data_IF_733154858427
#
_entry.id   IF_733154858427
#
_cell.length_a   1.000
_cell.length_b   1.000
_cell.length_c   1.000
_cell.angle_alpha   90.00
_cell.angle_beta   90.00
_cell.angle_gamma   90.00
#
_symmetry.space_group_name_H-M   'P 1'
#
loop_
_entity.id
_entity.type
_entity.pdbx_description
1 polymer ?
#
# COMPACT_ATOMS: atom_id res chain seq x y z
N UNK A 1 -19.30 -0.66 -4.99
CA UNK A 1 -17.91 -0.96 -5.20
C UNK A 1 -17.04 -1.25 -3.93
N UNK A 2 -16.33 -1.95 -4.03
CA UNK A 2 -15.80 -2.18 -2.67
C UNK A 2 -14.12 -1.70 -2.90
N UNK A 3 -13.11 -0.93 -1.83
CA UNK A 3 -12.44 -0.39 -1.32
C UNK A 3 -11.74 -1.08 -0.34
N UNK A 4 -10.09 -1.35 -0.86
CA UNK A 4 -8.95 -1.65 0.68
C UNK A 4 -9.04 -0.22 1.10
N UNK A 5 -9.20 -0.25 2.48
CA UNK A 5 -8.95 1.36 2.68
C UNK A 5 -8.38 1.15 4.50
N UNK A 6 -6.78 1.92 4.37
CA UNK A 6 -6.17 1.69 4.95
C UNK A 6 -6.48 3.03 6.38
N UNK A 7 -5.79 2.24 7.51
CA UNK A 7 -6.53 3.59 8.78
C UNK A 7 -4.50 3.25 9.51
N UNK A 8 -4.88 4.17 10.33
CA UNK A 8 -3.71 4.49 11.24
C UNK A 8 -3.96 3.44 12.56
N UNK A 9 -2.73 2.38 11.65
CA UNK A 9 -2.57 0.99 13.04
C UNK A 9 -1.74 2.17 14.04
N UNK A 10 -1.44 3.20 14.95
CA UNK A 10 -1.06 3.57 15.83
C UNK A 10 -2.30 3.57 16.59
N UNK A 11 -3.18 3.91 16.13
CA UNK A 11 -4.54 4.48 17.17
C UNK A 11 -5.90 3.51 16.58
N UNK A 12 -5.23 2.07 16.47
CA UNK A 12 -6.32 1.06 16.56
C UNK A 12 -7.54 0.75 17.47
N UNK A 13 -6.71 1.14 18.94
CA UNK A 13 -8.15 1.03 19.85
C UNK A 13 -8.53 1.73 19.93
N UNK A 14 -8.10 3.53 19.72
CA UNK A 14 -9.26 4.60 19.66
C UNK A 14 -10.19 4.03 18.40
N UNK A 15 -9.92 4.00 17.32
CA UNK A 15 -10.31 3.42 15.73
C UNK A 15 -11.63 2.40 16.45
N UNK A 16 -11.10 0.96 16.98
CA UNK A 16 -12.26 0.18 17.54
C UNK A 16 -13.71 1.15 18.21
N UNK A 17 -13.00 1.41 19.06
CA UNK A 17 -13.88 1.92 20.29
C UNK A 17 -14.87 3.11 19.39
N UNK A 18 -14.56 3.76 18.23
CA UNK A 18 -15.42 4.86 17.45
C UNK A 18 -16.28 3.92 16.89
N UNK A 19 -15.97 2.30 15.67
CA UNK A 19 -16.82 1.90 15.44
C UNK A 19 -17.59 0.95 16.25
N UNK A 20 -17.32 0.71 17.48
CA UNK A 20 -18.45 -0.29 18.38
C UNK A 20 -19.59 0.64 19.03
N UNK A 21 -18.67 2.22 19.17
CA UNK A 21 -19.95 3.04 20.02
C UNK A 21 -20.32 3.69 19.17
N UNK A 22 -20.28 4.34 17.94
CA UNK A 22 -20.65 5.47 17.38
C UNK A 22 -21.23 5.35 15.60
N UNK A 23 -20.81 3.69 15.75
CA UNK A 23 -20.79 3.41 13.87
C UNK A 23 -19.79 4.41 13.00
N UNK A 24 -18.54 4.45 13.48
CA UNK A 24 -17.65 5.72 12.81
C UNK A 24 -16.54 5.07 12.45
N UNK A 25 -15.89 4.90 11.29
CA UNK A 25 -14.34 4.12 11.25
C UNK A 25 -13.77 5.47 10.77
N UNK A 26 -12.48 5.51 11.13
CA UNK A 26 -11.61 6.94 11.08
C UNK A 26 -10.52 6.13 10.45
N UNK A 27 -9.99 7.29 9.22
CA UNK A 27 -8.67 6.93 8.79
C UNK A 27 -7.89 8.39 9.17
N UNK A 28 -6.48 7.96 9.49
CA UNK A 28 -5.61 9.20 9.57
C UNK A 28 -5.66 10.70 8.56
N UNK A 29 -4.68 11.12 8.09
CA UNK A 29 -4.44 12.41 7.55
C UNK A 29 -5.51 13.57 8.02
N UNK A 30 -6.09 13.66 8.86
CA UNK A 30 -6.99 14.39 9.13
C UNK A 30 -6.15 15.88 10.13
N UNK A 31 -4.81 15.92 10.10
CA UNK A 31 -4.22 17.30 10.70
C UNK A 31 -4.16 17.76 12.16
N UNK A 32 -5.25 16.71 12.97
CA UNK A 32 -5.21 16.35 14.45
C UNK A 32 -5.74 17.50 15.29
N UNK A 33 -5.38 17.76 15.59
CA UNK A 33 -5.67 19.74 16.83
C UNK A 33 -4.58 20.66 16.05
N UNK A 34 -3.69 20.15 14.95
CA UNK A 34 -2.81 21.20 14.33
C UNK A 34 -3.23 21.81 13.40
N UNK A 35 -3.61 21.00 12.14
CA UNK A 35 -4.48 21.58 11.17
C UNK A 35 -5.60 21.43 10.92
N UNK A 36 -6.29 21.98 10.26
CA UNK A 36 -7.76 21.47 9.77
C UNK A 36 -7.15 21.27 8.22
N UNK A 37 -7.55 19.71 8.15
CA UNK A 37 -7.51 18.50 6.63
C UNK A 37 -8.65 18.33 6.47
N UNK A 38 -9.73 19.28 6.37
CA UNK A 38 -10.69 18.69 5.92
C UNK A 38 -10.87 18.37 4.32
N UNK A 39 -11.38 17.03 3.70
CA UNK A 39 -11.68 16.83 2.00
C UNK A 39 -12.16 17.76 1.22
N UNK A 40 -13.13 18.56 1.98
CA UNK A 40 -14.24 19.46 1.10
C UNK A 40 -13.25 20.64 1.00
N UNK A 41 -11.94 21.40 1.62
CA UNK A 41 -11.40 21.86 1.30
C UNK A 41 -10.77 22.29 -0.04
N UNK A 42 -10.94 23.33 -0.66
CA UNK A 42 -10.41 23.24 -2.32
C UNK A 42 -9.08 22.95 -2.48
N UNK A 43 -8.10 23.82 -1.56
CA UNK A 43 -6.51 23.25 -0.80
C UNK A 43 -6.02 22.64 -0.32
N UNK A 44 -7.23 21.22 0.28
CA UNK A 44 -7.08 20.10 1.04
C UNK A 44 -5.70 19.57 0.42
N UNK A 45 -5.51 19.10 -0.96
CA UNK A 45 -4.14 18.45 -1.06
C UNK A 45 -2.45 19.57 -0.98
N UNK A 46 -2.70 20.57 -1.37
CA UNK A 46 -1.61 21.85 -0.91
C UNK A 46 -1.46 21.75 0.55
N UNK A 47 -2.91 21.39 1.78
CA UNK A 47 -2.58 21.80 2.50
C UNK A 47 -2.02 20.34 3.50
N UNK A 48 -2.65 19.68 2.85
CA UNK A 48 -2.03 17.96 3.77
C UNK A 48 -0.65 17.27 3.37
N UNK A 49 -0.70 17.85 2.12
CA UNK A 49 1.00 17.90 1.71
C UNK A 49 2.07 18.99 2.67
N UNK A 50 1.75 19.88 2.65
CA UNK A 50 2.49 20.51 3.52
C UNK A 50 2.84 20.14 4.85
N UNK A 51 1.40 20.00 5.34
CA UNK A 51 1.30 19.92 7.02
C UNK A 51 2.25 18.15 7.27
N UNK A 52 2.02 17.55 6.22
CA UNK A 52 2.61 16.10 6.46
C UNK A 52 4.26 15.89 5.88
N UNK A 53 4.99 17.12 5.20
CA UNK A 53 5.79 17.71 4.80
C UNK A 53 5.88 16.19 3.61
N UNK A 54 4.92 16.12 2.52
CA UNK A 54 5.08 14.88 1.88
C UNK A 54 5.40 15.14 0.04
N UNK A 55 6.54 14.27 0.10
CA UNK A 55 7.21 14.95 -1.35
C UNK A 55 6.21 14.93 -2.51
N UNK A 56 5.18 13.92 -2.41
CA UNK A 56 3.78 14.06 -3.55
C UNK A 56 2.57 14.58 -2.87
N UNK A 57 2.05 14.81 -3.94
CA UNK A 57 0.46 14.98 -3.95
C UNK A 57 -0.49 13.88 -3.57
N UNK A 58 0.36 12.13 -4.36
CA UNK A 58 -0.28 11.08 -4.52
C UNK A 58 -1.28 11.04 -3.18
N UNK A 59 -0.49 10.93 -2.32
CA UNK A 59 -1.80 10.10 -0.92
C UNK A 59 -3.23 11.32 -0.59
N UNK A 60 -2.70 12.94 -0.77
CA UNK A 60 -3.90 13.25 -0.12
C UNK A 60 -4.96 13.55 -1.63
N UNK A 61 -4.51 13.09 -3.11
CA UNK A 61 -5.48 13.14 -4.05
C UNK A 61 -5.92 11.79 -3.74
N UNK A 62 -5.16 10.77 -3.08
CA UNK A 62 -6.40 9.38 -3.39
C UNK A 62 -6.95 9.17 -1.86
N UNK A 63 -7.13 10.59 -0.75
CA UNK A 63 -8.08 10.48 0.19
C UNK A 63 -9.31 11.10 -0.65
N UNK A 64 -9.19 11.95 -1.43
CA UNK A 64 -10.25 12.47 -1.85
C UNK A 64 -11.36 11.41 -2.32
N UNK A 65 -11.10 10.63 -2.56
CA UNK A 65 -11.70 9.29 -3.02
C UNK A 65 -12.94 9.02 -2.60
N UNK A 66 -12.58 9.09 -1.17
CA UNK A 66 -13.43 9.68 0.19
C UNK A 66 -15.30 10.12 -0.66
N UNK A 67 -15.42 11.29 -1.29
CA UNK A 67 -15.86 12.11 -2.34
C UNK A 67 -16.77 11.25 -3.54
N UNK A 68 -16.00 9.65 -3.85
CA UNK A 68 -16.73 8.98 -4.19
C UNK A 68 -17.87 7.81 -4.02
N UNK A 69 -17.43 7.06 -2.30
CA UNK A 69 -18.19 6.50 -1.46
C UNK A 69 -20.10 6.46 -1.66
N UNK A 70 -20.69 5.69 -1.74
CA UNK A 70 -21.97 5.17 -2.07
C UNK A 70 -22.73 4.64 -0.94
N UNK A 71 -23.87 4.51 -0.44
CA UNK A 71 -24.61 3.89 0.25
C UNK A 71 -24.23 2.41 0.19
N UNK A 72 -23.65 1.97 0.74
CA UNK A 72 -23.60 0.11 0.62
C UNK A 72 -22.47 -0.39 0.12
N UNK A 73 -21.24 0.53 0.23
CA UNK A 73 -20.21 0.43 -0.53
C UNK A 73 -19.41 -0.72 0.17
N UNK A 74 -18.37 -1.29 -0.07
CA UNK A 74 -17.71 -1.91 1.13
C UNK A 74 -16.29 -1.54 1.27
N UNK A 75 -15.60 -1.50 2.36
CA UNK A 75 -14.87 -0.79 3.06
C UNK A 75 -13.85 -2.29 3.45
N UNK A 76 -12.98 -2.73 3.16
CA UNK A 76 -11.95 -3.94 3.81
C UNK A 76 -10.61 -3.08 4.52
N UNK A 77 -10.76 -3.19 5.60
CA UNK A 77 -9.64 -2.77 6.10
C UNK A 77 -8.71 -3.91 7.12
N UNK A 78 -7.47 -4.12 5.98
CA UNK A 78 -6.60 -5.32 6.33
C UNK A 78 -6.28 -4.70 7.86
N UNK A 79 -5.74 -5.97 9.01
CA UNK A 79 -5.00 -5.90 10.51
C UNK A 79 -5.95 -5.18 11.06
N UNK A 80 -6.91 -5.38 11.04
CA UNK A 80 -7.94 -4.33 11.82
C UNK A 80 -9.25 -5.82 12.20
N UNK A 81 -9.06 -6.08 13.52
CA UNK A 81 -8.81 -5.37 14.95
C UNK A 81 -6.99 -5.36 15.04
N UNK A 82 -6.76 -6.94 14.68
CA UNK A 82 -5.44 -7.00 14.97
C UNK A 82 -4.73 -7.51 13.93
N UNK A 83 -3.09 -7.14 14.17
CA UNK A 83 -2.13 -7.87 12.92
C UNK A 83 -3.03 -9.32 12.32
N UNK A 84 -2.41 -9.45 11.06
CA UNK A 84 -3.02 -10.77 10.51
C UNK A 84 -4.29 -11.05 10.47
N UNK A 85 -5.39 -10.47 11.11
CA UNK A 85 -6.77 -10.26 10.50
C UNK A 85 -7.62 -9.12 10.05
N UNK A 86 -8.46 -9.15 9.34
CA UNK A 86 -9.19 -8.00 8.71
C UNK A 86 -10.60 -7.90 8.93
N UNK A 87 -11.27 -6.67 8.98
CA UNK A 87 -12.63 -6.50 9.22
C UNK A 87 -12.65 -5.83 7.36
N UNK A 88 -14.49 -6.02 7.85
CA UNK A 88 -15.46 -5.23 6.57
C UNK A 88 -16.53 -4.80 6.92
N UNK A 89 -16.36 -3.40 6.21
CA UNK A 89 -17.48 -2.36 6.57
C UNK A 89 -18.53 -1.82 5.62
N UNK A 90 -19.69 -1.90 5.66
CA UNK A 90 -21.13 -1.19 4.71
C UNK A 90 -20.96 0.42 5.05
N UNK A 91 -20.50 0.86 3.82
CA UNK A 91 -20.83 2.56 4.19
C UNK A 91 -22.46 2.74 4.44
N UNK A 92 -22.80 4.04 5.71
CA UNK A 92 -23.61 4.22 5.77
C UNK A 92 -23.96 5.49 4.83
N UNK A 93 -25.44 6.01 3.95
CA UNK A 93 -25.36 6.70 3.25
C UNK A 93 -23.84 7.06 1.81
N UNK A 94 -24.66 8.17 0.86
CA UNK A 94 -23.80 8.21 -0.10
C UNK A 94 -23.04 10.09 0.71
N UNK A 95 -21.67 10.46 0.00
CA UNK A 95 -21.39 11.16 0.31
C UNK A 95 -22.08 12.65 0.01
N UNK A 96 -22.15 13.41 0.54
CA UNK A 96 -21.17 13.82 1.78
C UNK A 96 -21.85 13.33 3.12
N UNK A 97 -22.93 12.64 2.88
CA UNK A 97 -23.53 12.49 4.29
C UNK A 97 -22.74 10.96 4.83
N UNK A 98 -22.20 9.87 4.45
CA UNK A 98 -21.25 9.65 5.00
C UNK A 98 -20.34 9.66 5.75
N UNK A 99 -19.76 11.26 5.35
CA UNK A 99 -18.75 11.65 5.90
C UNK A 99 -18.73 12.51 7.11
N UNK A 100 -17.91 12.65 7.99
CA UNK A 100 -17.89 13.43 9.09
C UNK A 100 -16.14 14.25 8.85
N UNK A 101 -15.89 15.36 9.29
CA UNK A 101 -14.77 15.83 9.58
C UNK A 101 -15.06 16.42 10.90
N UNK A 102 -14.00 15.92 11.66
CA UNK A 102 -13.67 16.43 13.12
C UNK A 102 -12.22 17.46 13.36
N UNK A 103 -12.82 18.66 13.16
CA UNK A 103 -11.59 19.67 13.32
C UNK A 103 -10.56 19.45 14.66
N UNK A 104 -11.02 19.28 15.09
CA UNK A 104 -10.11 18.93 16.42
C UNK A 104 -10.29 17.30 16.98
N UNK A 105 -9.36 16.72 16.83
CA UNK A 105 -9.15 15.23 17.09
C UNK A 105 -7.52 15.14 17.47
N UNK A 106 -7.28 14.64 19.16
CA UNK A 106 -6.29 14.52 19.37
C UNK A 106 -5.47 13.29 18.73
N UNK A 107 -6.22 12.20 18.32
CA UNK A 107 -5.34 10.93 17.88
C UNK A 107 -5.34 11.73 16.48
N UNK A 108 -5.32 12.25 15.91
CA UNK A 108 -5.23 12.57 13.95
C UNK A 108 -6.22 12.16 13.32
N UNK A 109 -7.32 11.20 14.12
CA UNK A 109 -8.20 10.54 13.18
C UNK A 109 -9.49 11.44 13.25
N UNK A 110 -9.16 12.96 12.34
CA UNK A 110 -10.29 13.82 11.65
C UNK A 110 -11.28 13.21 10.93
N UNK A 111 -10.76 12.22 9.54
CA UNK A 111 -11.74 12.07 8.86
C UNK A 111 -12.69 10.72 9.12
N UNK A 112 -13.63 11.06 9.01
CA UNK A 112 -14.61 9.76 9.47
C UNK A 112 -15.65 9.36 8.69
N UNK A 113 -15.98 8.00 8.38
CA UNK A 113 -17.01 7.73 7.97
C UNK A 113 -17.87 6.70 8.27
N UNK A 114 -19.30 6.85 8.29
CA UNK A 114 -20.40 6.55 8.90
C UNK A 114 -20.60 5.10 8.29
N UNK A 115 -20.69 3.68 9.47
CA UNK A 115 -20.69 2.74 8.88
C UNK A 115 -21.97 2.37 9.25
N UNK A 116 -22.70 1.45 7.97
CA UNK A 116 -23.65 0.84 8.60
C UNK A 116 -24.01 -0.48 9.42
N UNK A 117 -22.98 -1.28 8.95
CA UNK A 117 -22.25 -2.85 9.65
C UNK A 117 -21.29 -2.76 9.39
N UNK A 118 -20.59 -3.61 10.31
CA UNK A 118 -19.40 -4.39 10.30
C UNK A 118 -19.09 -5.61 10.81
N UNK A 119 -18.11 -6.57 10.25
CA UNK A 119 -17.84 -7.82 10.29
C UNK A 119 -16.35 -8.09 10.44
N UNK A 120 -16.01 -9.16 11.06
CA UNK A 120 -14.55 -9.33 11.83
C UNK A 120 -13.55 -8.36 12.45
N UNK A 121 -14.48 -7.55 13.60
CA UNK A 121 -14.21 -6.91 14.60
C UNK A 121 -13.79 -7.95 15.81
N UNK A 122 -13.93 -9.11 15.99
CA UNK A 122 -13.93 -10.50 17.15
C UNK A 122 -13.05 -10.66 16.45
N UNK A 123 -11.84 -10.10 15.52
CA UNK A 123 -10.82 -10.99 15.41
C UNK A 123 -10.77 -12.75 14.21
N UNK A 124 -12.25 -13.07 13.93
CA UNK A 124 -12.53 -14.47 13.26
C UNK A 124 -12.56 -14.15 11.97
N UNK A 125 -11.59 -13.10 11.16
CA UNK A 125 -11.55 -13.17 10.22
C UNK A 125 -9.81 -13.44 9.50
N UNK A 126 -9.53 -14.24 9.67
CA UNK A 126 -8.01 -14.17 8.70
C UNK A 126 -7.55 -13.78 7.51
N UNK A 127 -6.62 -13.14 7.41
CA UNK A 127 -5.71 -12.48 5.64
C UNK A 127 -5.06 -13.83 5.15
N UNK A 128 -4.81 -15.16 5.93
CA UNK A 128 -4.76 -16.18 5.55
C UNK A 128 -5.45 -17.08 4.95
N UNK A 129 -7.25 -16.75 4.82
CA UNK A 129 -7.84 -17.55 4.76
C UNK A 129 -8.08 -18.00 2.76
N UNK A 130 -7.98 -18.80 2.35
CA UNK A 130 -7.79 -19.39 0.88
C UNK A 130 -9.00 -18.49 -0.15
N UNK A 131 -10.04 -18.45 0.70
CA UNK A 131 -11.04 -16.92 -0.54
C UNK A 131 -10.60 -15.78 -0.74
N UNK A 132 -9.60 -15.75 0.45
CA UNK A 132 -8.50 -13.88 0.16
C UNK A 132 -7.09 -14.14 -0.37
N UNK A 133 -6.56 -15.21 -0.55
CA UNK A 133 -4.97 -15.19 -1.49
C UNK A 133 -5.03 -14.51 -2.37
N UNK A 134 -5.70 -14.41 -2.90
CA UNK A 134 -5.22 -13.34 -4.34
C UNK A 134 -5.58 -11.85 -3.97
N UNK A 135 -6.38 -11.21 -2.93
CA UNK A 135 -5.94 -10.04 -1.99
C UNK A 135 -5.24 -10.26 -1.33
N UNK A 136 -4.68 -10.88 -0.16
CA UNK A 136 -3.46 -10.74 0.30
C UNK A 136 -2.22 -11.13 -0.34
N UNK A 137 -1.77 -11.50 -1.70
CA UNK A 137 -1.08 -11.70 -2.28
C UNK A 137 -0.33 -10.33 -2.61
N UNK A 138 -1.97 -9.01 -2.98
CA UNK A 138 -1.59 -8.00 -3.14
C UNK A 138 -1.53 -7.00 -2.22
N UNK A 139 -1.46 -7.00 -1.19
CA UNK A 139 -2.19 -6.25 0.43
C UNK A 139 -0.55 -5.53 0.30
N UNK A 140 0.48 -5.99 -0.50
CA UNK A 140 1.75 -5.41 -0.32
C UNK A 140 2.05 -3.98 -1.26
N UNK A 141 1.13 -3.93 -2.29
CA UNK A 141 0.92 -2.68 -3.51
C UNK A 141 -0.50 -2.44 -3.09
N UNK A 142 -1.36 -2.36 -2.17
CA UNK A 142 -2.42 -1.50 -1.48
C UNK A 142 -1.70 -1.02 -1.07
N UNK A 143 -1.15 0.37 -1.45
CA UNK A 143 -0.39 1.13 -0.49
C UNK A 143 -1.01 2.56 -0.35
N UNK A 144 -1.89 2.83 -1.35
CA UNK A 144 -2.57 4.24 -1.25
C UNK A 144 -3.86 3.96 0.22
N UNK A 145 -4.10 4.86 0.41
CA UNK A 145 -5.52 5.31 1.64
C UNK A 145 -6.30 4.56 1.21
N UNK A 146 -6.62 4.49 0.06
CA UNK A 146 -8.41 4.58 -0.78
C UNK A 146 -7.71 3.43 -1.99
N UNK A 147 -7.84 2.31 -2.02
CA UNK A 147 -7.60 1.46 -3.71
C UNK A 147 -9.13 0.79 -3.72
N UNK A 148 -9.74 1.04 -4.77
CA UNK A 148 -10.69 0.20 -5.21
C UNK A 148 -10.13 -1.62 -6.05
N UNK A 149 -10.83 -2.39 -5.42
CA UNK A 149 -10.15 -3.66 -5.75
C UNK A 149 -11.33 -4.36 -6.18
N UNK A 150 -11.90 -4.31 -7.14
CA UNK A 150 -13.45 -5.22 -7.86
C UNK A 150 -13.49 -6.30 -8.06
N UNK A 151 -11.91 -6.66 -8.58
CA UNK A 151 -11.40 -8.31 -8.84
C UNK A 151 -11.66 -8.53 -7.76
N UNK A 152 -11.53 -8.96 -6.31
CA UNK A 152 -12.13 -9.50 -5.25
C UNK A 152 -13.46 -9.38 -4.45
N UNK A 153 -14.13 -8.38 -4.59
CA UNK A 153 -15.71 -8.42 -4.94
C UNK A 153 -16.65 -9.72 -4.47
N UNK A 154 -16.49 -10.79 -5.08
CA UNK A 154 -17.12 -12.01 -4.80
C UNK A 154 -16.61 -12.83 -3.42
N UNK A 155 -15.47 -12.75 -2.97
CA UNK A 155 -14.97 -13.70 -2.00
C UNK A 155 -14.95 -12.73 -0.89
N UNK A 156 -15.54 -11.05 -1.05
CA UNK A 156 -15.78 -10.25 0.24
C UNK A 156 -17.11 -10.82 0.29
N UNK A 157 -17.82 -10.93 -0.51
CA UNK A 157 -19.37 -10.90 -0.47
C UNK A 157 -20.08 -12.06 0.15
N UNK A 158 -19.42 -13.47 -0.53
CA UNK A 158 -19.45 -14.52 0.36
C UNK A 158 -19.06 -14.97 1.61
N UNK A 159 -17.86 -14.11 2.12
CA UNK A 159 -17.56 -13.99 3.67
C UNK A 159 -18.52 -13.29 4.16
N UNK A 160 -19.48 -11.70 3.70
CA UNK A 160 -20.30 -11.25 4.00
C UNK A 160 -21.22 -12.52 4.43
N UNK A 161 -21.37 -12.49 3.58
CA UNK A 161 -22.95 -13.48 3.55
C UNK A 161 -23.02 -14.96 4.75
N UNK A 162 -21.79 -15.54 4.56
CA UNK A 162 -21.09 -16.54 5.89
C UNK A 162 -21.78 -16.06 7.43
N UNK A 163 -20.84 -14.57 7.48
CA UNK A 163 -21.35 -14.19 8.92
C UNK A 163 -22.55 -13.11 9.01
N UNK A 164 -23.26 -13.08 7.81
CA UNK A 164 -24.71 -12.40 8.17
C UNK A 164 -25.37 -13.76 8.67
N UNK A 165 -25.02 -15.03 8.03
CA UNK A 165 -26.44 -15.98 8.57
C UNK A 165 -25.25 -16.70 10.18
N UNK A 166 -24.11 -16.60 10.44
CA UNK A 166 -23.24 -16.60 11.67
C UNK A 166 -22.27 -15.86 12.26
N UNK A 167 -22.61 -14.64 12.39
CA UNK A 167 -21.40 -13.82 12.87
C UNK A 167 -20.43 -14.27 13.50
N UNK A 168 -20.49 -15.46 14.54
CA UNK A 168 -19.28 -15.87 15.11
C UNK A 168 -18.49 -16.83 14.03
N UNK A 169 -18.73 -17.38 12.67
CA UNK A 169 -18.18 -18.15 12.17
C UNK A 169 -16.97 -17.79 11.54
N UNK A 170 -15.91 -18.78 12.20
CA UNK A 170 -13.99 -18.68 12.05
C UNK A 170 -13.69 -18.63 10.01
N UNK A 171 -13.67 -17.68 10.05
CA UNK A 171 -12.98 -17.70 8.72
C UNK A 171 -11.27 -17.48 8.63
N UNK A 172 -11.09 -19.23 9.18
CA UNK A 172 -9.66 -19.55 9.52
C UNK A 172 -8.67 -19.81 8.51
N UNK A 173 -7.57 -20.02 8.52
CA UNK A 173 -6.61 -20.15 7.84
C UNK A 173 -6.53 -21.44 7.35
N UNK A 174 -5.88 -21.52 6.21
CA UNK A 174 -6.13 -23.11 5.19
C UNK A 174 -4.59 -23.63 5.52
N UNK A 175 -4.29 -24.75 6.19
CA UNK A 175 -3.78 -25.82 6.38
C UNK A 175 -2.67 -26.50 5.11
N UNK A 176 -3.41 -26.38 3.95
CA UNK A 176 -3.01 -27.21 2.78
C UNK A 176 -2.25 -25.69 1.99
N UNK A 177 -2.42 -24.04 2.75
CA UNK A 177 -2.30 -22.95 2.14
C UNK A 177 -1.03 -23.18 2.64
N UNK A 178 -0.65 -23.29 3.89
CA UNK A 178 0.12 -23.36 4.92
C UNK A 178 1.27 -24.39 4.80
N UNK A 179 1.06 -25.22 4.29
CA UNK A 179 2.36 -26.17 3.31
C UNK A 179 2.47 -25.73 2.33
N UNK A 180 2.00 -25.07 1.07
CA UNK A 180 2.33 -24.21 -0.11
C UNK A 180 3.05 -23.04 0.47
N UNK A 181 2.46 -22.37 1.43
CA UNK A 181 3.40 -21.14 1.84
C UNK A 181 4.95 -21.24 2.57
N UNK A 182 4.84 -22.70 3.03
CA UNK A 182 6.45 -23.09 3.48
C UNK A 182 6.93 -23.51 2.76
N UNK A 183 6.45 -23.86 1.67
CA UNK A 183 7.27 -24.47 0.44
C UNK A 183 7.81 -23.06 -0.69
N UNK A 184 6.66 -22.06 -1.00
CA UNK A 184 7.07 -21.00 -1.12
C UNK A 184 8.20 -20.11 -0.67
N UNK A 185 7.91 -19.75 0.75
CA UNK A 185 9.02 -19.44 1.57
C UNK A 185 10.33 -19.97 1.42
N UNK A 186 10.34 -21.53 1.39
CA UNK A 186 11.64 -21.64 1.43
C UNK A 186 12.22 -21.41 -0.56
N UNK A 187 11.47 -21.22 -1.53
CA UNK A 187 11.61 -21.26 -2.35
C UNK A 187 12.55 -19.51 -2.85
N UNK A 188 11.48 -18.86 -2.05
CA UNK A 188 11.66 -17.24 -1.90
C UNK A 188 13.50 -17.12 -1.33
N UNK A 189 13.28 -17.74 -0.07
CA UNK A 189 14.47 -17.28 0.42
C UNK A 189 15.84 -18.03 -0.47
N UNK A 190 15.78 -19.37 -1.17
CA UNK A 190 16.40 -19.58 -2.08
C UNK A 190 17.16 -18.52 -3.12
N UNK A 191 16.30 -18.21 -3.52
CA UNK A 191 16.69 -17.23 -4.86
C UNK A 191 16.99 -15.80 -4.60
N UNK A 192 16.39 -15.68 -3.32
CA UNK A 192 17.35 -14.25 -2.83
C UNK A 192 18.60 -14.50 -2.26
N UNK A 193 18.68 -15.33 -1.59
CA UNK A 193 20.37 -15.56 -1.35
C UNK A 193 20.94 -16.10 -2.75
N UNK A 194 20.64 -16.59 -3.68
CA UNK A 194 21.16 -16.51 -5.38
C UNK A 194 21.32 -15.27 -5.48
N UNK A 195 20.39 -14.52 -5.38
CA UNK A 195 20.48 -13.43 -5.97
C UNK A 195 21.56 -12.61 -5.30
N UNK A 196 21.70 -12.61 -4.25
CA UNK A 196 23.18 -11.98 -3.21
C UNK A 196 24.69 -12.47 -3.64
N UNK A 197 24.74 -13.54 -4.19
CA UNK A 197 25.87 -13.76 -4.78
C UNK A 197 26.20 -13.44 -6.17
N UNK A 198 25.52 -12.80 -6.56
CA UNK A 198 25.57 -12.39 -7.97
C UNK A 198 26.76 -11.03 -7.69
N UNK A 199 27.78 -11.59 -8.53
CA UNK A 199 29.20 -10.21 -8.46
C UNK A 199 29.04 -9.84 -9.91
N UNK A 200 28.46 -8.65 -10.05
CA UNK A 200 28.86 -8.03 -11.66
C UNK A 200 30.35 -8.18 -12.02
N UNK A 201 31.38 -7.94 -11.31
CA UNK A 201 32.90 -8.22 -11.45
C UNK A 201 33.26 -9.58 -12.35
N UNK A 202 32.60 -10.51 -12.19
CA UNK A 202 32.14 -12.12 -12.26
C UNK A 202 31.05 -12.76 -13.41
N UNK A 203 30.19 -11.62 -14.06
CA UNK A 203 28.64 -13.11 -14.45
C UNK A 203 28.65 -11.11 -15.23
N UNK A 204 28.05 -11.54 -16.17
CA UNK A 204 27.08 -10.80 -16.95
C UNK A 204 25.57 -9.85 -16.43
N UNK A 205 25.33 -10.90 -15.74
CA UNK A 205 24.15 -9.66 -15.02
C UNK A 205 24.70 -9.38 -13.30
N UNK A 206 23.82 -8.50 -13.11
CA UNK A 206 24.13 -7.25 -11.80
C UNK A 206 22.51 -6.92 -11.26
N UNK A 207 22.46 -6.99 -9.80
CA UNK A 207 21.44 -6.87 -9.67
C UNK A 207 20.50 -6.07 -10.02
N UNK A 208 21.34 -4.31 -10.72
CA UNK A 208 20.20 -3.60 -11.24
C UNK A 208 19.50 -4.13 -12.27
N UNK A 209 20.43 -5.40 -13.15
CA UNK A 209 20.16 -5.41 -14.78
C UNK A 209 19.10 -6.57 -14.27
N UNK A 210 18.79 -7.13 -13.36
CA UNK A 210 17.61 -8.04 -12.50
C UNK A 210 16.55 -7.39 -12.52
N UNK A 211 16.74 -5.96 -11.29
CA UNK A 211 15.48 -5.47 -11.35
C UNK A 211 15.19 -4.49 -12.86
N UNK A 212 15.88 -4.07 -13.53
CA UNK A 212 15.25 -3.65 -14.56
C UNK A 212 14.45 -4.32 -15.09
N UNK A 213 14.92 -5.62 -15.60
CA UNK A 213 14.13 -6.44 -16.13
C UNK A 213 12.90 -7.21 -16.02
N UNK A 214 12.84 -7.26 -14.27
CA UNK A 214 11.59 -6.65 -13.59
C UNK A 214 11.31 -5.84 -13.61
N UNK A 215 11.50 -4.59 -13.71
CA UNK A 215 10.35 -3.89 -14.08
C UNK A 215 9.93 -3.76 -15.63
N UNK A 216 10.42 -4.13 -16.10
CA UNK A 216 10.43 -3.75 -17.90
C UNK A 216 9.29 -5.38 -18.69
N UNK A 217 9.43 -6.12 -17.05
CA UNK A 217 8.10 -7.14 -17.19
C UNK A 217 6.81 -6.41 -16.73
N UNK A 218 6.89 -5.62 -16.19
CA UNK A 218 5.49 -4.83 -15.48
C UNK A 218 5.15 -4.04 -16.57
N UNK A 219 5.92 -3.64 -17.84
CA UNK A 219 5.51 -2.69 -18.91
C UNK A 219 6.02 -1.01 -18.44
N UNK A 220 7.53 -0.70 -17.53
CA UNK A 220 8.51 0.38 -17.45
C UNK A 220 9.21 0.27 -18.85
N UNK A 221 9.29 1.31 -18.85
CA UNK A 221 11.09 1.51 -19.71
C UNK A 221 11.86 2.64 -18.93
N UNK A 222 13.18 1.53 -19.00
CA UNK A 222 13.90 2.67 -18.67
C UNK A 222 14.61 3.85 -19.20
N UNK A 223 14.52 5.17 -18.84
CA UNK A 223 15.05 6.23 -19.89
C UNK A 223 16.45 6.31 -19.41
N UNK A 224 16.50 6.65 -18.08
CA UNK A 224 18.08 6.88 -17.49
C UNK A 224 18.22 6.32 -16.56
N UNK A 225 19.90 6.37 -16.61
CA UNK A 225 20.15 4.95 -15.42
C UNK A 225 21.23 5.95 -14.45
N UNK A 226 21.88 5.70 -13.12
CA UNK A 226 22.60 6.33 -12.52
C UNK A 226 22.29 7.70 -12.92
N UNK A 227 21.10 8.05 -12.35
CA UNK A 227 20.77 9.40 -12.36
C UNK A 227 20.78 10.20 -10.87
N UNK A 228 22.08 11.13 -10.73
CA UNK A 228 22.42 12.35 -9.57
C UNK A 228 22.21 13.50 -9.74
N UNK A 229 21.36 14.26 -9.20
CA UNK A 229 21.34 15.48 -8.99
C UNK A 229 21.93 16.61 -8.23
N UNK A 230 23.19 16.25 -7.84
CA UNK A 230 24.64 16.88 -6.92
C UNK A 230 23.66 17.49 -6.07
N UNK A 231 22.73 17.66 -5.63
CA UNK A 231 21.94 17.66 -4.12
C UNK A 231 21.71 16.92 -2.88
N UNK A 232 21.61 15.78 -3.26
CA UNK A 232 21.45 13.97 -2.58
C UNK A 232 20.21 13.48 -3.04
N UNK A 233 20.22 14.13 -4.37
CA UNK A 233 19.19 13.00 -5.12
C UNK A 233 20.05 11.95 -5.50
N UNK A 234 19.57 10.46 -5.60
CA UNK A 234 20.30 9.43 -6.05
C UNK A 234 19.78 8.52 -6.89
N UNK A 235 19.35 8.33 -7.79
CA UNK A 235 18.36 6.81 -8.40
C UNK A 235 19.63 5.91 -9.61
N UNK A 236 19.36 4.50 -9.27
CA UNK A 236 19.99 3.78 -9.89
C UNK A 236 19.13 3.41 -11.27
N UNK A 237 17.91 3.72 -11.45
CA UNK A 237 16.95 3.65 -12.87
C UNK A 237 15.53 5.03 -12.77
N UNK A 238 15.53 5.77 -13.76
CA UNK A 238 14.77 6.46 -13.79
C UNK A 238 13.76 5.77 -14.98
N UNK A 239 12.48 5.52 -14.47
CA UNK A 239 11.59 4.36 -15.06
C UNK A 239 10.50 5.29 -16.14
N UNK A 240 9.49 4.87 -16.74
CA UNK A 240 8.40 5.65 -17.22
C UNK A 240 7.06 4.35 -17.63
N UNK A 241 6.26 4.71 -17.21
CA UNK A 241 5.39 3.91 -18.18
C UNK A 241 4.30 4.41 -18.57
N UNK A 242 3.75 4.51 -19.69
CA UNK A 242 2.82 4.41 -20.15
C UNK A 242 1.36 4.17 -19.76
N UNK A 243 -0.08 5.06 -19.43
CA UNK A 243 -0.86 4.75 -18.91
C UNK A 243 -2.38 4.75 -20.03
N UNK A 244 -2.36 4.01 -20.88
CA UNK A 244 -3.16 3.48 -22.16
C UNK A 244 -4.35 3.05 -21.88
N UNK A 245 -4.09 2.90 -20.26
CA UNK A 245 -5.77 1.69 -19.83
C UNK A 245 -6.97 3.12 -19.31
N UNK A 246 -6.51 4.38 -19.39
CA UNK A 246 -7.19 5.26 -19.03
C UNK A 246 -8.27 5.73 -19.99
N UNK A 247 -7.25 6.09 -21.24
CA UNK A 247 -8.28 6.65 -22.43
C UNK A 247 -7.11 6.83 -23.62
N UNK A 248 -7.79 6.42 -24.77
CA UNK A 248 -6.90 6.65 -26.27
C UNK A 248 -6.47 8.20 -26.73
N UNK A 249 -7.44 9.00 -25.46
CA UNK A 249 -7.45 10.44 -26.08
C UNK A 249 -6.19 11.31 -24.60
N UNK A 250 -6.00 10.34 -23.61
CA UNK A 250 -5.21 11.02 -22.56
C UNK A 250 -3.65 10.22 -22.63
N UNK A 251 -2.53 10.86 -23.22
CA UNK A 251 -1.22 10.21 -22.59
C UNK A 251 -0.83 10.42 -21.65
N UNK A 252 -1.40 9.45 -20.15
CA UNK A 252 -0.87 9.42 -18.71
C UNK A 252 0.70 9.07 -19.30
N UNK A 253 1.55 9.41 -18.93
CA UNK A 253 2.82 8.90 -18.76
C UNK A 253 2.88 8.75 -16.84
N UNK A 254 3.74 7.38 -16.62
CA UNK A 254 4.09 7.52 -14.88
C UNK A 254 5.43 7.76 -14.80
N UNK A 255 6.18 8.73 -14.41
CA UNK A 255 7.69 8.48 -13.86
C UNK A 255 7.43 7.82 -12.62
N UNK A 256 8.81 6.52 -12.45
CA UNK A 256 8.83 5.89 -11.13
C UNK A 256 10.46 5.97 -11.26
N UNK A 257 10.94 6.70 -10.05
CA UNK A 257 12.29 6.62 -9.66
C UNK A 257 12.67 5.36 -8.88
N UNK A 258 13.66 4.72 -9.04
CA UNK A 258 14.30 3.56 -8.08
C UNK A 258 15.80 3.47 -7.69
N UNK A 259 15.90 3.36 -6.72
CA UNK A 259 17.48 3.12 -6.06
C UNK A 259 17.43 1.58 -5.63
N UNK A 260 18.39 1.14 -6.15
CA UNK A 260 18.51 -0.27 -6.19
C UNK A 260 19.48 -0.45 -4.84
N UNK A 261 19.50 -1.14 -3.78
CA UNK A 261 20.41 -2.12 -2.65
C UNK A 261 20.87 -3.06 -2.80
N UNK A 262 21.91 -3.56 -3.31
CA UNK A 262 22.45 -5.01 -2.65
C UNK A 262 23.45 -5.34 -1.38
N UNK A 263 22.74 -5.27 -0.22
CA UNK A 263 23.28 -6.29 1.03
C UNK A 263 22.50 -6.69 1.88
N UNK A 264 23.10 -7.53 3.08
CA UNK A 264 22.40 -8.17 3.89
C UNK A 264 22.17 -7.51 5.14
N UNK A 265 20.77 -8.18 6.31
CA UNK A 265 20.51 -7.15 6.81
C UNK A 265 19.85 -6.55 6.52
N UNK A 266 19.39 -4.66 7.45
CA UNK A 266 18.64 -3.87 7.24
C UNK A 266 18.97 -3.00 5.97
N UNK A 267 17.84 -1.90 5.42
CA UNK A 267 18.16 -1.12 4.87
C UNK A 267 17.97 -0.05 5.81
N UNK A 268 18.66 1.34 5.43
CA UNK A 268 18.26 2.62 6.40
C UNK A 268 18.03 3.53 5.15
N UNK A 269 17.50 4.77 5.96
CA UNK A 269 16.09 5.52 5.38
C UNK A 269 17.30 6.55 4.38
N UNK A 270 18.41 5.95 3.95
CA UNK A 270 19.38 7.21 3.47
C UNK A 270 18.85 6.65 1.86
N UNK A 271 18.82 5.39 1.48
CA UNK A 271 17.92 5.17 -0.20
C UNK A 271 16.33 6.03 -0.03
N UNK A 272 16.05 5.72 0.80
CA UNK A 272 14.54 6.70 0.76
C UNK A 272 14.74 7.91 0.32
N UNK A 273 15.75 8.83 1.69
CA UNK A 273 15.85 10.06 1.26
C UNK A 273 16.05 10.44 -0.34
N UNK A 274 17.27 10.16 -1.46
CA UNK A 274 17.94 9.81 -2.35
C UNK A 274 16.47 9.77 -3.57
N UNK A 275 15.70 8.66 -3.32
CA UNK A 275 14.70 9.03 -4.16
C UNK A 275 13.63 10.32 -4.02
N UNK A 276 13.31 10.78 -2.69
CA UNK A 276 12.67 11.64 -2.39
C UNK A 276 13.11 12.91 -2.94
N UNK A 277 14.44 12.70 -2.53
CA UNK A 277 15.28 13.98 -3.09
C UNK A 277 14.91 14.79 -4.48
N UNK A 278 14.89 13.37 -5.42
CA UNK A 278 14.14 13.72 -6.82
C UNK A 278 12.60 14.03 -7.29
N UNK A 279 12.53 13.52 -6.16
CA UNK A 279 10.78 13.33 -6.00
C UNK A 279 10.46 14.65 -6.10
N UNK A 280 10.93 15.34 -5.29
CA UNK A 280 10.64 16.99 -5.06
C UNK A 280 10.55 17.77 -6.37
N UNK A 281 11.06 17.53 -7.35
CA UNK A 281 11.64 18.07 -8.74
C UNK A 281 10.48 17.54 -9.23
N UNK A 282 9.78 16.19 -8.91
CA UNK A 282 8.55 16.01 -10.08
C UNK A 282 7.74 15.57 -9.43
N UNK A 283 6.76 15.92 -8.67
CA UNK A 283 5.50 15.61 -8.15
C UNK A 283 4.92 14.74 -8.45
N UNK A 284 4.95 14.59 -9.32
CA UNK A 284 3.67 13.45 -9.74
C UNK A 284 4.60 12.34 -9.80
N UNK A 285 5.57 12.12 -10.03
CA UNK A 285 6.37 10.53 -9.74
C UNK A 285 6.43 9.88 -8.42
N UNK A 286 6.55 8.31 -8.94
CA UNK A 286 6.21 7.57 -7.31
C UNK A 286 7.39 7.33 -7.31
N UNK A 287 8.41 6.50 -6.64
CA UNK A 287 9.60 6.37 -5.58
C UNK A 287 9.13 4.84 -5.32
N UNK A 288 10.50 4.49 -5.73
CA UNK A 288 10.88 2.79 -4.96
C UNK A 288 12.12 2.72 -4.60
N UNK A 289 12.44 1.52 -3.63
CA UNK A 289 13.49 1.21 -3.25
C UNK A 289 13.15 -0.45 -3.19
N UNK A 290 14.54 -0.77 -3.88
CA UNK A 290 14.22 -2.11 -4.11
C UNK A 290 15.60 -2.89 -3.85
N UNK A 291 15.99 -3.42 -2.67
CA UNK A 291 17.10 -3.60 -1.14
C UNK A 291 16.61 -5.56 -1.41
N UNK A 292 18.16 -5.99 -1.49
CA UNK A 292 17.87 -7.46 -1.18
C UNK A 292 18.12 -7.70 0.28
N UNK A 293 18.20 -6.73 1.21
CA UNK A 293 18.28 -7.01 2.70
C UNK A 293 16.92 -7.74 2.80
N UNK A 294 17.05 -8.06 4.37
CA UNK A 294 16.02 -8.96 4.92
C UNK A 294 14.87 -7.81 5.54
N UNK A 295 15.23 -6.80 5.52
CA UNK A 295 14.02 -5.58 5.68
C UNK A 295 14.40 -4.27 6.08
N UNK A 296 13.53 -3.23 5.97
CA UNK A 296 13.86 -1.61 6.49
C UNK A 296 13.70 -1.58 7.70
N UNK A 297 14.69 -0.70 8.12
CA UNK A 297 14.66 0.10 9.44
C UNK A 297 13.36 0.29 9.66
N UNK A 298 13.02 0.74 11.17
CA UNK A 298 11.48 1.28 11.63
C UNK A 298 11.43 3.05 10.46
N UNK A 299 12.54 3.67 10.67
CA UNK A 299 12.72 4.75 10.31
C UNK A 299 12.47 5.00 8.76
N UNK A 300 12.95 4.40 8.34
CA UNK A 300 13.24 3.57 6.52
C UNK A 300 11.36 3.66 5.94
N UNK A 301 10.60 2.99 6.61
CA UNK A 301 9.40 2.43 6.85
C UNK A 301 8.40 3.52 7.05
N UNK A 302 8.63 4.35 8.11
CA UNK A 302 7.85 5.25 8.14
C UNK A 302 8.03 6.23 7.51
N UNK A 303 9.13 6.69 7.00
CA UNK A 303 9.65 7.82 6.03
C UNK A 303 8.79 7.63 4.68
N UNK A 304 8.96 6.11 3.95
CA UNK A 304 8.43 5.49 2.98
C UNK A 304 6.95 5.64 3.02
N UNK A 305 6.33 5.55 3.76
CA UNK A 305 4.63 5.41 4.34
C UNK A 305 4.62 6.56 4.43
N UNK A 306 5.13 7.86 4.86
CA UNK A 306 4.44 8.61 5.24
C UNK A 306 5.06 9.30 3.39
N UNK A 307 5.65 9.30 2.90
CA UNK A 307 5.84 9.55 1.43
C UNK A 307 5.37 9.07 0.22
N UNK A 308 4.92 7.61 0.57
CA UNK A 308 4.35 6.76 -0.34
C UNK A 308 5.22 6.34 -1.37
N UNK A 309 6.41 6.04 -1.00
CA UNK A 309 7.35 5.24 -1.65
C UNK A 309 7.33 3.88 -1.42
N UNK A 310 7.72 3.15 -2.68
CA UNK A 310 7.41 1.45 -2.22
C UNK A 310 8.64 0.99 -2.05
N UNK A 311 8.74 0.00 -1.06
CA UNK A 311 10.12 -0.21 -0.37
C UNK A 311 9.41 -2.27 -0.85
N UNK A 312 11.06 -2.94 -1.37
CA UNK A 312 10.72 -4.36 -2.28
C UNK A 312 12.15 -4.45 -0.67
N UNK A 313 12.05 -5.41 0.03
CA UNK A 313 12.72 -6.25 0.02
C UNK A 313 13.26 -7.43 -0.45
N UNK A 314 14.06 -8.09 -0.14
CA UNK A 314 14.73 -9.60 -0.92
C UNK A 314 13.85 -10.31 -1.08
N UNK A 315 13.00 -10.74 0.14
CA UNK A 315 12.17 -11.70 -0.11
C UNK A 315 10.72 -10.92 -1.23
N UNK A 316 10.25 -9.83 -1.30
CA UNK A 316 9.24 -9.57 -2.47
C UNK A 316 9.91 -9.31 -3.59
N UNK A 317 11.03 -9.39 -3.86
CA UNK A 317 11.64 -9.05 -5.16
C UNK A 317 12.07 -10.62 -5.78
N UNK A 318 12.01 -11.39 -4.58
CA UNK A 318 12.13 -12.65 -5.07
C UNK A 318 10.91 -13.79 -5.31
N UNK A 319 9.93 -13.13 -4.66
CA UNK A 319 8.50 -13.34 -5.17
C UNK A 319 8.17 -12.63 -6.64
N UNK A 320 8.62 -11.63 -6.66
CA UNK A 320 7.86 -11.34 -8.06
C UNK A 320 8.56 -11.73 -9.09
N UNK A 321 9.94 -11.67 -9.16
CA UNK A 321 10.37 -12.83 -9.92
C UNK A 321 10.23 -13.72 -10.32
N UNK A 322 9.64 -14.98 -9.17
CA UNK A 322 9.30 -16.42 -9.82
C UNK A 322 7.67 -16.23 -9.98
N UNK A 323 7.10 -15.04 -9.82
CA UNK A 323 5.85 -14.40 -10.49
C UNK A 323 5.57 -14.80 -12.21
N UNK A 324 6.43 -13.65 -12.53
CA UNK A 324 7.03 -13.15 -13.94
C UNK A 324 7.40 -14.38 -14.50
N UNK A 325 8.03 -15.03 -13.91
CA UNK A 325 9.07 -16.39 -14.75
C UNK A 325 8.34 -17.57 -14.86
N UNK A 326 7.30 -17.76 -13.67
CA UNK A 326 6.18 -18.51 -13.52
C UNK A 326 4.98 -18.47 -14.68
N UNK A 327 4.55 -17.18 -14.84
CA UNK A 327 3.14 -16.87 -15.00
C UNK A 327 2.88 -16.28 -16.55
N UNK A 328 4.49 -16.79 -17.38
CA UNK A 328 4.20 -16.52 -18.63
C UNK A 328 3.70 -18.13 -19.12
#
# INVERSE_FOLDING_TARGET
MIYNFRIDRKNVPEIIKRLEKQNMLSQGWGGGSEATLNIDDENYTIKCKDHYELASTRIPTNLQRIMDFQDGDIIVTPHLPENGKLSIHLIDGTYPHCYVYLSKDEYHLNNRIRIRKSYGLIGNISIYNHKLASWYGRLQWLRLPILQIERDFTAFQEIIAELEKNPAAQIEKSYLDDYLNSLTNKTIRSVRDELRKINPSNSNISFESVCENLLSSYGYVVQHKHVFDRKGGDVDLWCTRERSDISPFETGQVTLFVQVKKHEGSTDEEAVKQVLQLMKENLTADGCVMSLADDFTRKAQELAEQNGVLLLEGNSIARLLLSTTLGG
#
